data_IF_485490343876
#
_entry.id   IF_485490343876
#
_cell.length_a   1.000
_cell.length_b   1.000
_cell.length_c   1.000
_cell.angle_alpha   90.00
_cell.angle_beta   90.00
_cell.angle_gamma   90.00
#
_symmetry.space_group_name_H-M   'P 1'
#
loop_
_entity.id
_entity.type
_entity.pdbx_description
1 polymer ?
#
# COMPACT_ATOMS: atom_id res chain seq x y z
N UNK A 1 20.91 8.68 13.74
CA UNK A 1 19.37 9.33 14.02
C UNK A 1 18.39 9.05 14.67
N UNK A 2 17.87 9.05 16.10
CA UNK A 2 17.08 8.93 16.61
C UNK A 2 15.30 8.51 15.72
N UNK A 3 14.75 7.10 15.28
CA UNK A 3 13.64 7.12 14.30
C UNK A 3 12.25 7.83 15.06
N UNK A 4 12.64 8.22 16.06
CA UNK A 4 11.40 8.94 16.98
C UNK A 4 11.11 10.70 16.69
N UNK A 5 11.92 10.90 16.08
CA UNK A 5 11.25 12.21 15.18
C UNK A 5 10.88 11.90 14.40
N UNK A 6 10.55 10.68 13.56
CA UNK A 6 10.03 10.53 12.03
C UNK A 6 8.14 10.34 12.71
N UNK A 7 7.70 11.23 12.35
CA UNK A 7 5.87 11.07 12.43
C UNK A 7 5.05 10.53 11.49
N UNK A 8 5.77 9.78 10.02
CA UNK A 8 5.08 9.18 8.47
C UNK A 8 6.55 8.39 8.13
N UNK A 9 6.72 7.30 8.58
CA UNK A 9 7.19 6.38 8.79
C UNK A 9 6.64 5.40 7.41
N UNK A 10 6.93 4.99 5.55
CA UNK A 10 6.70 4.39 4.83
C UNK A 10 7.66 2.96 4.80
N UNK A 11 7.45 1.55 4.93
CA UNK A 11 7.61 0.30 4.13
C UNK A 11 7.63 -0.24 3.40
N UNK A 12 8.35 0.23 2.20
CA UNK A 12 7.83 -0.44 0.85
C UNK A 12 8.61 -1.57 -0.23
N UNK A 13 8.63 -2.17 -0.57
CA UNK A 13 9.05 -3.05 -1.53
C UNK A 13 8.12 -4.33 -1.90
N UNK A 14 8.42 -5.38 -2.52
CA UNK A 14 8.12 -6.53 -3.50
C UNK A 14 7.20 -7.38 -2.51
N UNK A 15 6.06 -7.98 -2.86
CA UNK A 15 5.20 -9.05 -2.28
C UNK A 15 6.17 -9.75 -1.94
N UNK A 16 6.07 -10.29 -0.86
CA UNK A 16 7.06 -11.33 0.26
C UNK A 16 8.18 -10.92 0.84
N UNK A 17 8.24 -8.97 0.38
CA UNK A 17 9.18 -8.97 1.23
C UNK A 17 9.63 -9.08 2.83
N UNK A 18 8.30 -9.21 3.66
CA UNK A 18 8.02 -8.64 5.32
C UNK A 18 7.67 -6.98 5.51
N UNK A 19 7.09 -6.16 4.29
CA UNK A 19 6.70 -5.09 4.81
C UNK A 19 5.86 -4.89 6.30
N UNK A 20 4.15 -5.70 5.72
CA UNK A 20 3.56 -5.47 7.09
C UNK A 20 4.29 -5.88 8.39
N UNK A 21 4.77 -7.01 8.41
CA UNK A 21 6.03 -7.62 9.26
C UNK A 21 6.76 -6.17 10.07
N UNK A 22 7.74 -5.75 9.12
CA UNK A 22 8.60 -4.76 9.42
C UNK A 22 7.45 -4.09 10.30
N UNK A 23 6.36 -3.17 9.41
CA UNK A 23 5.37 -1.87 9.92
C UNK A 23 5.11 -2.22 11.38
N UNK A 24 4.70 -3.75 11.70
CA UNK A 24 3.91 -3.99 12.79
C UNK A 24 5.43 -3.63 13.96
N UNK A 25 6.40 -4.51 13.26
CA UNK A 25 7.75 -3.76 14.77
C UNK A 25 7.66 -2.88 15.06
N UNK A 26 7.92 -1.80 13.73
CA UNK A 26 8.34 -0.96 14.14
C UNK A 26 7.15 0.22 14.91
N UNK A 27 6.21 0.31 14.32
CA UNK A 27 5.10 0.94 14.94
C UNK A 27 4.67 0.69 16.69
N UNK A 28 5.22 -0.82 16.97
CA UNK A 28 5.44 -0.85 18.73
C UNK A 28 6.16 -0.71 19.01
N UNK A 29 7.84 -0.62 18.14
CA UNK A 29 8.78 0.01 18.57
C UNK A 29 8.80 1.35 19.20
N UNK A 30 8.08 2.09 18.20
CA UNK A 30 7.93 3.41 18.46
C UNK A 30 6.97 4.23 19.53
N UNK A 31 5.59 3.20 19.32
CA UNK A 31 4.11 3.64 20.13
C UNK A 31 3.65 4.18 18.98
N UNK A 32 3.72 3.91 17.79
CA UNK A 32 3.14 4.93 16.92
C UNK A 32 1.93 3.65 16.42
N UNK A 33 1.03 4.36 15.60
CA UNK A 33 -0.11 3.43 14.86
C UNK A 33 0.32 2.98 13.63
N UNK A 34 -0.21 1.92 12.80
CA UNK A 34 -0.46 1.14 11.52
C UNK A 34 -1.24 1.76 10.47
N UNK A 35 -0.82 1.94 9.80
CA UNK A 35 -1.20 1.63 8.12
C UNK A 35 -1.07 1.07 7.20
N UNK A 36 -2.13 0.19 6.98
CA UNK A 36 -1.84 -1.31 6.34
C UNK A 36 -2.43 -1.12 4.86
N UNK A 37 -2.14 -1.97 4.10
CA UNK A 37 -2.92 -2.78 2.94
C UNK A 37 -3.92 -3.75 3.25
N UNK A 38 -5.14 -3.23 2.85
CA UNK A 38 -6.19 -4.21 3.17
C UNK A 38 -6.49 -5.21 2.06
N UNK A 39 -5.20 -5.70 1.09
CA UNK A 39 -5.62 -6.80 0.01
C UNK A 39 -6.37 -7.77 0.25
N UNK A 40 -6.75 -8.42 1.41
CA UNK A 40 -7.75 -9.69 1.48
C UNK A 40 -8.90 -9.08 1.73
N UNK A 41 -9.13 -7.62 1.89
CA UNK A 41 -10.57 -7.08 1.59
C UNK A 41 -11.17 -6.62 -0.03
N UNK A 42 -10.17 -7.03 -0.47
CA UNK A 42 -10.80 -6.48 -1.84
C UNK A 42 -11.21 -8.06 -2.79
N UNK A 43 -12.50 -7.92 -2.89
CA UNK A 43 -13.31 -8.85 -3.86
C UNK A 43 -12.74 -9.46 -4.81
N UNK A 44 -12.24 -8.09 -6.04
CA UNK A 44 -11.76 -8.58 -7.13
C UNK A 44 -10.61 -9.21 -7.11
N UNK A 45 -9.55 -9.02 -6.12
CA UNK A 45 -8.27 -9.20 -6.25
C UNK A 45 -8.57 -11.12 -6.16
N UNK A 46 -8.81 -12.01 -5.65
CA UNK A 46 -8.91 -13.16 -6.18
C UNK A 46 -9.20 -13.51 -7.43
N UNK A 47 -10.06 -12.90 -7.91
CA UNK A 47 -10.80 -13.20 -9.66
C UNK A 47 -9.58 -12.83 -10.44
N UNK A 48 -8.69 -11.37 -10.30
CA UNK A 48 -7.92 -10.70 -10.74
C UNK A 48 -6.42 -11.75 -11.10
N UNK A 49 -6.20 -12.78 -10.24
CA UNK A 49 -4.89 -13.59 -9.95
C UNK A 49 -5.61 -14.68 -11.41
N UNK A 50 -6.38 -14.92 -11.16
CA UNK A 50 -7.57 -16.10 -12.60
C UNK A 50 -7.62 -15.49 -14.11
N UNK A 51 -7.89 -14.07 -14.03
CA UNK A 51 -8.38 -13.22 -14.98
C UNK A 51 -7.99 -11.69 -15.63
N UNK A 52 -6.61 -11.46 -15.13
CA UNK A 52 -6.30 -10.12 -14.78
C UNK A 52 -6.77 -8.99 -15.88
N UNK A 53 -7.13 -9.07 -16.85
CA UNK A 53 -7.41 -8.24 -17.91
C UNK A 53 -9.12 -8.27 -17.72
N UNK A 54 -9.33 -9.15 -17.09
CA UNK A 54 -11.15 -8.58 -16.84
C UNK A 54 -11.23 -7.96 -15.20
N UNK A 55 -10.44 -7.62 -14.21
CA UNK A 55 -10.45 -7.46 -13.36
C UNK A 55 -9.47 -6.64 -12.67
N UNK A 56 -8.55 -5.97 -13.61
CA UNK A 56 -7.79 -5.06 -13.54
C UNK A 56 -8.18 -3.69 -12.84
N UNK A 57 -9.11 -3.06 -13.44
CA UNK A 57 -9.60 -1.68 -13.44
C UNK A 57 -10.39 -1.76 -12.31
N UNK A 58 -11.65 -2.88 -12.15
CA UNK A 58 -12.34 -3.11 -10.14
C UNK A 58 -11.12 -3.32 -8.88
N UNK A 59 -10.54 -4.42 -9.45
CA UNK A 59 -9.21 -4.62 -8.33
C UNK A 59 -8.44 -3.15 -7.82
N UNK A 60 -8.13 -2.43 -9.11
CA UNK A 60 -7.48 -0.91 -8.90
C UNK A 60 -8.39 0.15 -8.31
N UNK A 61 -9.42 -0.10 -8.78
CA UNK A 61 -10.07 1.05 -8.26
C UNK A 61 -10.62 1.03 -6.92
N UNK A 62 -10.72 -0.38 -6.06
CA UNK A 62 -10.82 -0.87 -4.83
C UNK A 62 -9.35 -0.17 -3.92
N UNK A 63 -8.04 -0.83 -4.39
CA UNK A 63 -7.34 -0.17 -3.67
C UNK A 63 -7.22 0.90 -3.86
N UNK A 64 -7.78 2.43 -4.80
CA UNK A 64 -7.98 3.38 -4.65
C UNK A 64 -8.52 4.13 -3.69
N UNK A 65 -9.73 3.49 -4.06
CA UNK A 65 -10.72 3.97 -2.74
C UNK A 65 -10.18 3.51 -1.22
N UNK A 66 -9.88 2.35 -1.03
CA UNK A 66 -9.38 1.85 0.38
C UNK A 66 -8.41 2.52 0.92
N UNK A 67 -7.05 2.71 0.29
CA UNK A 67 -6.00 3.92 0.25
C UNK A 67 -6.71 5.36 0.73
N UNK A 68 -7.32 5.87 -0.79
CA UNK A 68 -7.47 7.56 -0.43
C UNK A 68 -8.76 7.49 1.05
N UNK A 69 -9.25 6.29 0.98
CA UNK A 69 -10.19 6.71 2.66
C UNK A 69 -9.28 6.67 3.99
N UNK A 70 -8.07 5.56 3.91
CA UNK A 70 -7.35 5.39 5.23
C UNK A 70 -6.28 6.73 4.97
N UNK A 71 -5.41 7.20 3.86
CA UNK A 71 -5.05 8.62 4.16
C UNK A 71 -6.22 9.89 4.89
N UNK A 72 -7.03 10.19 4.31
CA UNK A 72 -7.98 11.04 4.77
C UNK A 72 -8.03 10.29 6.44
N UNK A 73 -8.53 10.09 6.91
CA UNK A 73 -8.07 9.24 8.57
C UNK A 73 -6.81 9.63 9.06
N UNK A 74 -5.74 9.41 8.07
CA UNK A 74 -4.48 9.89 8.77
C UNK A 74 -4.26 11.56 8.62
N UNK A 75 -4.40 12.18 7.67
CA UNK A 75 -4.67 14.05 7.77
C UNK A 75 -5.59 14.64 8.46
N UNK A 76 -6.69 13.80 9.37
CA UNK A 76 -7.53 14.46 10.06
C UNK A 76 -7.09 13.87 11.18
N UNK A 77 -5.90 13.48 11.67
CA UNK A 77 -5.37 12.94 12.82
C UNK A 77 -5.34 14.20 14.30
N UNK A 78 -5.50 13.23 15.37
CA UNK A 78 -5.33 13.98 16.46
C UNK A 78 -4.23 14.40 17.06
N UNK A 79 -3.65 15.54 17.71
CA UNK A 79 -2.65 16.20 17.76
C UNK A 79 -2.07 15.32 18.68
N UNK A 80 -2.48 14.73 19.56
CA UNK A 80 -2.16 13.63 20.18
C UNK A 80 -0.88 12.12 19.68
N UNK A 81 -1.21 12.04 18.32
CA UNK A 81 -0.92 10.73 17.60
C UNK A 81 0.62 11.19 17.79
N UNK A 82 1.73 9.93 18.16
CA UNK A 82 3.28 9.52 18.66
C UNK A 82 3.72 9.65 16.92
N UNK A 83 2.97 8.76 15.92
CA UNK A 83 3.51 8.79 14.38
C UNK A 83 2.44 7.43 14.09
N UNK A 84 2.96 7.66 12.76
CA UNK A 84 2.01 6.33 11.68
C UNK A 84 3.18 5.66 11.27
N UNK A 85 3.21 4.36 10.88
CA UNK A 85 4.26 3.43 10.22
C UNK A 85 3.35 2.93 9.10
N UNK A 86 3.42 3.05 8.00
CA UNK A 86 2.38 2.19 6.75
C UNK A 86 3.62 1.01 5.95
N UNK A 87 2.21 0.39 5.37
CA UNK A 87 3.11 -0.39 4.48
C UNK A 87 2.71 -0.49 3.15
N UNK A 88 2.11 0.78 2.75
CA UNK A 88 2.36 1.54 1.41
C UNK A 88 2.28 2.75 1.11
N UNK A 89 2.43 3.16 -0.13
CA UNK A 89 2.86 4.00 -0.61
C UNK A 89 1.94 4.53 -1.65
N UNK A 90 1.15 5.81 -1.85
CA UNK A 90 -0.04 5.94 -2.96
C UNK A 90 0.55 6.64 -4.17
N UNK A 91 1.69 7.01 -3.90
CA UNK A 91 2.49 7.72 -4.91
C UNK A 91 3.01 6.84 -6.26
N UNK A 92 2.69 5.36 -5.87
CA UNK A 92 3.20 3.88 -6.70
C UNK A 92 1.58 3.27 -7.40
N UNK A 93 0.75 3.95 -6.68
CA UNK A 93 -0.56 3.51 -7.02
C UNK A 93 -0.82 3.56 -8.72
N UNK A 94 -0.17 5.16 -9.46
CA UNK A 94 -0.50 5.09 -10.55
C UNK A 94 0.38 4.16 -11.53
N UNK A 95 1.23 4.07 -10.89
CA UNK A 95 2.67 2.85 -11.73
C UNK A 95 1.96 1.44 -12.01
N UNK A 96 1.15 1.14 -10.64
CA UNK A 96 0.18 -0.53 -10.72
C UNK A 96 -0.53 -0.02 -12.01
N UNK A 97 -1.43 1.06 -11.74
CA UNK A 97 -2.33 0.99 -12.52
C UNK A 97 -2.34 1.19 -14.08
N UNK A 98 -0.64 1.81 -14.51
CA UNK A 98 -0.33 1.61 -15.64
C UNK A 98 0.14 -0.16 -16.47
N UNK A 99 0.67 -0.37 -14.93
CA UNK A 99 1.18 -2.13 -15.63
C UNK A 99 0.10 -2.79 -15.55
N UNK A 100 -1.05 -2.64 -15.22
CA UNK A 100 -2.14 -3.13 -15.05
C UNK A 100 -3.22 -3.38 -15.93
N UNK A 101 -3.77 -2.24 -16.38
CA UNK A 101 -4.74 -1.22 -17.40
C UNK A 101 -4.66 -1.47 -18.76
N UNK A 102 -5.29 -1.73 -19.93
CA UNK A 102 -5.40 -1.11 -21.08
C UNK A 102 -4.84 0.50 -21.01
N UNK A 103 -5.03 1.25 -22.41
CA UNK A 103 -5.06 2.34 -22.39
C UNK A 103 -6.15 2.86 -21.96
N UNK A 104 -7.71 2.41 -22.22
CA UNK A 104 -8.61 3.02 -22.07
C UNK A 104 -9.23 2.84 -20.40
N UNK A 105 -9.00 2.00 -19.88
CA UNK A 105 -9.16 1.38 -18.57
C UNK A 105 -8.04 2.57 -17.51
N UNK A 106 -6.96 3.08 -18.10
CA UNK A 106 -6.26 3.86 -17.59
C UNK A 106 -6.08 4.71 -17.58
N UNK A 107 -7.08 5.87 -18.91
CA UNK A 107 -7.49 7.32 -18.85
C UNK A 107 -8.61 6.96 -17.84
N UNK A 108 -9.22 6.16 -17.78
CA UNK A 108 -10.81 6.19 -17.17
C UNK A 108 -9.86 6.33 -15.36
N UNK A 109 -9.34 5.64 -14.98
CA UNK A 109 -8.34 5.19 -13.76
C UNK A 109 -7.75 6.60 -13.37
N UNK A 110 -7.25 7.31 -14.58
CA UNK A 110 -6.50 8.75 -13.92
C UNK A 110 -7.54 9.85 -13.97
N UNK A 111 -8.87 9.75 -14.56
CA UNK A 111 -9.94 10.61 -14.05
C UNK A 111 -10.44 10.53 -13.07
N UNK A 112 -10.65 9.53 -12.48
CA UNK A 112 -10.55 8.92 -10.80
C UNK A 112 -9.84 9.62 -9.69
N UNK A 113 -8.72 9.23 -10.28
CA UNK A 113 -7.59 9.61 -9.06
C UNK A 113 -7.35 10.95 -9.59
N UNK A 114 -7.54 11.79 -10.45
CA UNK A 114 -7.67 13.32 -10.13
C UNK A 114 -8.83 13.64 -9.32
N UNK A 115 -9.86 13.05 -9.79
CA UNK A 115 -11.55 13.49 -8.69
C UNK A 115 -11.03 12.98 -7.55
N UNK A 116 -10.76 12.10 -6.57
CA UNK A 116 -10.38 11.42 -5.52
C UNK A 116 -9.59 12.22 -4.65
N UNK A 117 -8.56 12.96 -5.68
CA UNK A 117 -6.92 13.89 -5.02
C UNK A 117 -6.71 13.36 -3.46
N UNK A 118 -6.55 12.26 -3.67
CA UNK A 118 -5.75 12.08 -2.20
C UNK A 118 -4.97 12.43 -1.67
N UNK A 119 -4.99 13.40 -0.88
CA UNK A 119 -3.91 13.85 0.19
C UNK A 119 -3.21 12.90 0.95
N UNK A 120 -1.98 12.55 0.82
CA UNK A 120 -0.92 12.00 1.54
C UNK A 120 -0.37 12.83 2.20
N UNK A 121 0.43 12.33 3.34
CA UNK A 121 1.18 13.64 3.91
C UNK A 121 2.46 13.04 3.81
N UNK A 122 3.47 13.89 3.34
CA UNK A 122 5.18 13.41 2.51
C UNK A 122 5.41 12.47 3.94
N UNK A 123 6.19 11.10 3.63
CA UNK A 123 6.77 10.12 4.32
C UNK A 123 8.42 11.24 4.93
N UNK A 124 8.55 11.09 6.17
CA UNK A 124 10.14 11.63 6.78
C UNK A 124 10.92 10.33 6.21
N UNK A 125 10.58 9.23 6.27
CA UNK A 125 11.51 8.24 6.06
C UNK A 125 10.67 6.95 4.92
N UNK A 126 11.07 6.93 4.01
CA UNK A 126 10.99 5.51 2.75
C UNK A 126 11.89 4.27 3.11
N UNK A 127 11.61 3.40 3.77
CA UNK A 127 12.38 2.13 4.16
C UNK A 127 11.78 1.06 2.97
N UNK A 128 12.95 1.24 1.97
CA UNK A 128 12.89 0.12 1.01
C UNK A 128 13.37 -1.72 1.36
N UNK A 129 12.74 -2.19 1.22
CA UNK A 129 13.08 -4.29 1.72
C UNK A 129 13.16 -4.40 0.10
N UNK A 130 14.59 -5.00 -0.17
CA UNK A 130 14.90 -5.65 -1.05
C UNK A 130 15.56 -7.13 -0.77
N UNK A 131 14.95 -7.87 -1.66
CA UNK A 131 15.55 -9.35 -1.67
C UNK A 131 15.55 -10.09 -2.58
N UNK A 132 15.96 -10.72 -3.23
CA UNK A 132 16.21 -11.91 -4.12
C UNK A 132 14.45 -12.20 -4.81
N UNK A 133 14.44 -12.49 -5.64
CA UNK A 133 13.23 -13.06 -6.63
C UNK A 133 12.99 -14.47 -6.14
N UNK A 134 13.91 -15.23 -6.05
CA UNK A 134 13.88 -16.99 -5.66
C UNK A 134 13.11 -17.04 -4.14
N UNK A 135 13.90 -15.83 -3.47
CA UNK A 135 13.88 -16.00 -1.71
C UNK A 135 12.15 -15.10 -2.14
N UNK A 136 11.56 -14.05 -2.43
CA UNK A 136 10.08 -13.56 -2.48
C UNK A 136 9.71 -14.93 -2.96
N UNK A 137 9.45 -15.43 -3.75
CA UNK A 137 8.66 -16.32 -4.18
C UNK A 137 8.01 -17.30 -3.45
N UNK A 138 9.39 -17.95 -2.83
CA UNK A 138 9.19 -19.16 -1.76
C UNK A 138 8.19 -18.03 -0.64
N UNK A 139 8.29 -17.08 -0.38
CA UNK A 139 7.67 -16.61 0.87
C UNK A 139 6.18 -16.34 0.33
N UNK A 140 6.30 -16.12 -1.07
CA UNK A 140 4.50 -16.08 -1.67
C UNK A 140 3.57 -17.06 -1.70
N UNK A 141 4.71 -18.27 -1.82
CA UNK A 141 4.34 -19.63 -1.99
C UNK A 141 3.78 -20.32 -1.00
N UNK A 142 5.10 -20.21 0.85
CA UNK A 142 4.35 -20.49 2.19
C UNK A 142 3.07 -19.83 2.41
N UNK A 143 3.04 -18.58 2.21
CA UNK A 143 1.77 -17.68 2.50
C UNK A 143 0.24 -18.33 1.94
N UNK A 144 0.31 -18.51 0.55
CA UNK A 144 -0.59 -19.23 0.04
C UNK A 144 -1.20 -20.86 0.16
N UNK A 145 -0.67 -21.27 1.29
CA UNK A 145 -0.79 -22.72 2.00
C UNK A 145 -1.50 -22.72 2.61
N UNK A 146 -1.47 -21.63 3.82
CA UNK A 146 -2.01 -21.00 5.10
C UNK A 146 -3.78 -20.75 4.65
#
# INVERSE_FOLDING_TARGET
>A
MSLSRFRYIVVEGPIGAGKTSLTHRLAEHLGADTLLENAGDNPFLPRFYQEPRRYALPTQLHFLFDRSRQLRELTQGDLFRTGTVSDFLIDKDMLFARLNLDDDEFELYQKVYADLAPQAPTPDLVIYLQAPIDALQERVRRRGVD
#
